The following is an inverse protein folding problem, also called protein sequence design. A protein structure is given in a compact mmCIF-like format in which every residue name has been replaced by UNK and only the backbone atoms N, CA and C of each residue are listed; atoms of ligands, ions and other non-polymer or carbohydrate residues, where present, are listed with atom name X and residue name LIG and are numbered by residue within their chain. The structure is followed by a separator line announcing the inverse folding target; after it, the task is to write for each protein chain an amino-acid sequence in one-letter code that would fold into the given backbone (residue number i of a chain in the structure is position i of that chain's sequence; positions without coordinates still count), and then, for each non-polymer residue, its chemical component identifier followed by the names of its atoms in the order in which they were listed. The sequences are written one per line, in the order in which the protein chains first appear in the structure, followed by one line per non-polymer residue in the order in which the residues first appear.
data_IF_259407628701
#
_entry.id   IF_259407628701
#
_cell.length_a   1.000
_cell.length_b   1.000
_cell.length_c   1.000
_cell.angle_alpha   90.00
_cell.angle_beta   90.00
_cell.angle_gamma   90.00
#
_symmetry.space_group_name_H-M   'P 1'
#
loop_
_entity.id
_entity.type
_entity.pdbx_description
1 polymer ?
#
# COMPACT_ATOMS: atom_id res chain seq x y z
N UNK A 1 -3.99 -2.76 0.75
CA UNK A 1 -3.69 -3.50 -0.24
C UNK A 1 -2.40 -3.16 -1.12
N UNK A 2 -1.90 -4.53 -1.31
CA UNK A 2 -0.45 -4.11 -2.19
C UNK A 2 -0.52 -3.16 -3.18
N UNK A 3 0.89 -2.39 -3.91
CA UNK A 3 0.89 -1.65 -4.64
C UNK A 3 1.00 -2.99 -6.24
N UNK A 4 0.24 -1.79 -7.05
CA UNK A 4 0.69 -2.77 -8.82
C UNK A 4 2.45 -2.75 -8.62
N UNK A 5 2.69 -4.00 -9.72
CA UNK A 5 3.97 -4.22 -10.60
C UNK A 5 3.98 -2.85 -11.75
N UNK A 6 4.40 -2.08 -11.51
CA UNK A 6 4.80 -0.93 -12.27
C UNK A 6 5.99 -0.58 -13.49
N UNK A 7 6.78 -2.15 -13.37
CA UNK A 7 8.25 -2.82 -13.61
C UNK A 7 9.37 -2.23 -12.75
N UNK A 8 8.79 -2.12 -11.62
CA UNK A 8 10.01 -1.61 -10.83
C UNK A 8 9.59 -2.26 -9.26
N UNK A 9 10.76 -3.19 -8.79
CA UNK A 9 10.69 -3.59 -7.59
C UNK A 9 11.01 -2.63 -6.40
N UNK A 10 10.16 -2.74 -5.54
CA UNK A 10 10.51 -1.89 -4.02
C UNK A 10 11.81 -1.32 -3.65
N UNK A 11 12.78 -2.20 -3.72
CA UNK A 11 14.10 -2.27 -3.52
C UNK A 11 14.74 -0.77 -4.13
N UNK A 12 14.37 -0.57 -5.26
CA UNK A 12 14.84 -0.10 -6.43
C UNK A 12 14.14 1.77 -6.81
N UNK A 13 13.67 1.86 -5.59
CA UNK A 13 12.75 3.17 -5.66
C UNK A 13 13.70 3.61 -4.97
N UNK A 14 13.86 5.67 -5.08
CA UNK A 14 14.06 6.54 -4.74
C UNK A 14 12.91 7.17 -3.30
N UNK A 15 12.37 6.93 -3.63
CA UNK A 15 11.02 7.45 -2.72
C UNK A 15 9.69 6.68 -2.95
N UNK A 16 9.03 6.70 -2.14
CA UNK A 16 7.71 6.35 -1.98
C UNK A 16 6.34 7.10 -1.03
N UNK A 17 5.65 8.03 -1.57
CA UNK A 17 4.97 9.15 -0.89
C UNK A 17 3.29 8.13 -1.11
N UNK A 18 2.62 7.66 0.20
CA UNK A 18 1.32 8.01 0.14
C UNK A 18 0.38 8.47 0.91
N UNK A 19 -0.17 8.83 0.33
CA UNK A 19 -1.83 10.15 0.66
C UNK A 19 -2.89 9.52 0.43
N UNK A 20 -4.03 10.59 0.99
CA UNK A 20 -5.40 10.36 0.93
C UNK A 20 -5.77 10.30 -0.58
N UNK A 21 -4.95 10.86 -1.66
CA UNK A 21 -5.19 11.24 -3.29
C UNK A 21 -4.38 10.18 -3.96
N UNK A 22 -2.78 9.88 -4.30
CA UNK A 22 -2.72 9.21 -4.51
C UNK A 22 -0.96 8.57 -3.94
N UNK A 23 -0.64 7.47 -4.27
CA UNK A 23 0.82 7.24 -4.03
C UNK A 23 1.62 7.73 -5.01
N UNK A 24 2.86 8.29 -4.83
CA UNK A 24 3.77 8.61 -5.62
C UNK A 24 5.14 7.75 -5.59
N UNK A 25 5.87 7.28 -7.05
CA UNK A 25 6.64 6.36 -6.72
C UNK A 25 7.93 7.47 -7.50
N UNK A 26 8.66 7.49 -6.66
CA UNK A 26 10.30 8.02 -7.68
C UNK A 26 11.17 6.97 -7.65
N UNK A 27 12.13 6.78 -9.05
CA UNK A 27 12.74 6.11 -8.95
C UNK A 27 13.71 5.93 -10.21
N UNK A 28 14.95 5.02 -10.95
CA UNK A 28 15.42 5.19 -12.22
C UNK A 28 15.08 4.21 -13.00
N UNK A 29 13.64 5.13 -14.14
CA UNK A 29 13.35 3.93 -15.27
C UNK A 29 12.92 5.13 -16.56
N UNK A 30 12.75 4.61 -17.40
CA UNK A 30 11.68 5.14 -18.51
C UNK A 30 10.12 4.83 -18.49
N UNK A 31 9.60 5.79 -18.82
CA UNK A 31 8.08 5.67 -19.07
C UNK A 31 7.34 4.86 -19.94
N UNK A 32 8.53 4.41 -21.12
CA UNK A 32 8.53 3.55 -22.04
C UNK A 32 8.23 2.12 -21.64
N UNK A 33 9.72 1.64 -20.70
CA UNK A 33 9.68 0.38 -19.57
C UNK A 33 8.46 -0.03 -18.65
N UNK A 34 7.66 1.36 -18.17
CA UNK A 34 6.61 0.95 -17.39
C UNK A 34 5.60 0.69 -18.44
N UNK A 35 5.65 1.15 -19.53
CA UNK A 35 4.27 1.23 -20.70
C UNK A 35 4.62 -0.16 -21.17
N UNK A 36 5.40 -0.85 -21.38
CA UNK A 36 5.72 -1.82 -21.68
C UNK A 36 5.07 -3.30 -20.71
N UNK A 37 5.62 -2.65 -19.82
CA UNK A 37 5.15 -3.28 -18.35
C UNK A 37 3.76 -3.93 -18.22
N UNK A 38 2.79 -2.35 -18.42
CA UNK A 38 1.50 -2.28 -18.37
C UNK A 38 0.60 -2.86 -19.39
N UNK A 39 1.40 -2.99 -20.62
CA UNK A 39 0.46 -3.60 -21.55
C UNK A 39 0.28 -5.14 -21.72
N UNK A 40 0.87 -5.77 -20.77
CA UNK A 40 0.56 -7.33 -20.50
C UNK A 40 -0.62 -7.42 -19.18
N UNK A 41 -1.05 -6.34 -18.94
CA UNK A 41 -1.89 -6.31 -17.75
C UNK A 41 -3.38 -5.51 -17.94
N UNK A 42 -4.63 -5.43 -17.32
CA UNK A 42 -5.45 -4.94 -17.21
C UNK A 42 -5.69 -3.33 -17.41
N UNK A 43 -5.13 -2.51 -17.61
CA UNK A 43 -4.44 -1.38 -17.80
C UNK A 43 -4.45 -0.67 -19.01
N UNK A 44 -5.20 -0.25 -19.32
CA UNK A 44 -5.36 0.60 -20.98
C UNK A 44 -5.15 2.04 -20.85
N UNK A 45 -4.29 2.17 -21.38
CA UNK A 45 -3.94 4.09 -22.08
C UNK A 45 -5.82 4.53 -22.17
N UNK A 46 -5.58 5.83 -21.16
CA UNK A 46 -6.41 6.74 -21.15
C UNK A 46 -6.25 8.66 -20.97
N UNK A 47 -5.25 8.59 -22.35
CA UNK A 47 -4.89 9.64 -23.39
C UNK A 47 -3.29 10.15 -21.96
N UNK A 48 -3.50 11.29 -21.36
CA UNK A 48 -2.23 11.87 -21.32
C UNK A 48 -2.24 13.38 -20.15
N UNK A 49 -2.06 13.41 -19.18
CA UNK A 49 -1.79 14.48 -18.48
C UNK A 49 -1.05 15.80 -18.02
N UNK A 50 -1.03 16.50 -18.76
CA UNK A 50 0.48 17.11 -18.83
C UNK A 50 1.80 16.12 -19.67
N UNK A 51 2.70 16.15 -18.73
CA UNK A 51 4.09 15.08 -19.31
C UNK A 51 3.58 13.52 -18.85
N UNK A 52 2.44 13.55 -18.33
CA UNK A 52 2.77 12.26 -17.93
C UNK A 52 1.39 11.20 -19.08
N UNK A 53 1.96 10.22 -19.40
CA UNK A 53 0.97 9.25 -19.73
C UNK A 53 -0.43 8.74 -19.14
N UNK A 54 -1.12 8.69 -19.45
CA UNK A 54 -2.52 7.76 -17.76
C UNK A 54 -3.09 6.94 -18.47
N UNK A 55 -2.89 5.79 -17.29
CA UNK A 55 -3.55 4.42 -18.23
C UNK A 55 -4.70 4.23 -16.89
N UNK A 56 -5.74 3.77 -17.27
CA UNK A 56 -6.95 3.68 -16.30
C UNK A 56 -7.14 1.61 -16.41
N UNK A 57 -7.48 1.38 -15.51
CA UNK A 57 -7.77 -0.11 -15.05
C UNK A 57 -9.38 -0.33 -14.17
N UNK A 58 -10.43 -0.55 -15.13
CA UNK A 58 -11.51 -0.66 -15.06
C UNK A 58 -12.34 -1.79 -13.99
N UNK A 59 -11.76 -3.19 -13.98
CA UNK A 59 -11.69 -4.25 -13.31
C UNK A 59 -11.68 -3.73 -11.90
N UNK A 60 -10.67 -3.20 -11.45
CA UNK A 60 -10.40 -3.06 -9.85
C UNK A 60 -10.18 -1.27 -9.36
N UNK A 61 -10.86 -0.48 -10.65
CA UNK A 61 -10.96 1.11 -10.57
C UNK A 61 -9.86 1.39 -10.15
N UNK A 62 -8.80 1.35 -10.77
CA UNK A 62 -7.41 2.18 -10.65
C UNK A 62 -6.81 3.20 -11.77
N UNK A 63 -6.08 3.77 -11.37
CA UNK A 63 -5.10 4.78 -12.51
C UNK A 63 -3.77 4.90 -12.56
N UNK A 64 -3.09 5.16 -13.45
CA UNK A 64 -1.63 5.51 -13.41
C UNK A 64 -1.07 6.58 -14.05
N UNK A 65 -0.96 7.26 -13.58
CA UNK A 65 0.02 8.39 -14.38
C UNK A 65 1.54 8.49 -14.59
N UNK A 66 1.96 8.53 -16.04
CA UNK A 66 3.80 8.03 -15.71
C UNK A 66 4.42 8.93 -16.26
N UNK A 67 5.66 8.95 -15.87
CA UNK A 67 6.60 10.03 -16.61
C UNK A 67 7.72 9.20 -16.54
N UNK A 68 9.08 9.78 -17.40
CA UNK A 68 10.45 9.66 -17.15
C UNK A 68 10.88 9.34 -14.84
N UNK A 69 10.99 9.07 -14.57
CA UNK A 69 11.39 8.49 -13.23
C UNK A 69 10.19 8.36 -11.69
N UNK A 70 9.04 8.59 -12.44
CA UNK A 70 7.70 8.72 -11.75
C UNK A 70 6.42 8.46 -12.02
N UNK A 71 6.08 7.54 -10.84
CA UNK A 71 4.50 6.61 -11.30
C UNK A 71 4.18 7.60 -9.90
N UNK A 72 2.16 8.27 -10.45
CA UNK A 72 1.65 8.33 -9.55
C UNK A 72 0.40 7.46 -9.85
N UNK A 73 0.14 6.88 -8.81
CA UNK A 73 -0.87 5.85 -8.72
C UNK A 73 -2.23 6.20 -7.39
N UNK A 74 -3.67 5.94 -8.38
CA UNK A 74 -4.75 6.16 -7.86
C UNK A 74 -5.34 5.07 -7.41
N UNK A 75 -5.92 4.15 -6.66
CA UNK A 75 -6.79 3.49 -6.53
C UNK A 75 -7.90 3.63 -5.38
N UNK A 76 -9.28 3.71 -5.87
CA UNK A 76 -10.65 3.46 -5.29
C UNK A 76 -10.41 2.77 -4.22
N UNK A 77 -9.84 2.00 -3.99
CA UNK A 77 -10.22 1.28 -2.65
C UNK A 77 -9.13 1.40 -1.38
N UNK A 78 -8.10 1.95 -2.10
CA UNK A 78 -6.93 2.13 -1.13
C UNK A 78 -6.79 3.80 -0.50
N UNK A 79 -7.70 4.55 -1.46
CA UNK A 79 -7.22 5.95 -1.33
C UNK A 79 -8.49 6.46 -1.13
N UNK A 80 -9.00 7.90 -0.10
CA UNK A 80 -10.20 8.09 0.17
C UNK A 80 -10.59 9.36 -1.01
N UNK A 81 -9.57 9.56 -1.74
CA UNK A 81 -10.19 10.73 -2.45
C UNK A 81 -9.38 10.69 -3.44
N UNK A 82 -9.41 9.28 -4.44
CA UNK A 82 -7.95 8.98 -5.48
C UNK A 82 -8.04 10.54 -6.60
N UNK A 83 -7.30 10.53 -6.94
CA UNK A 83 -6.68 11.88 -7.51
C UNK A 83 -5.30 12.28 -8.47
N UNK A 84 -5.20 11.52 -9.41
CA UNK A 84 -4.18 11.55 -10.04
C UNK A 84 -3.56 13.09 -10.52
N UNK A 85 -4.94 13.98 -10.83
CA UNK A 85 -4.57 15.42 -11.60
C UNK A 85 -4.33 16.22 -10.44
N UNK A 86 -4.40 16.36 -9.50
CA UNK A 86 -4.73 17.56 -8.24
C UNK A 86 -3.12 16.74 -7.70
N UNK A 87 -2.94 15.63 -7.38
CA UNK A 87 -1.48 15.20 -7.12
C UNK A 87 -0.12 15.53 -7.65
N UNK A 88 -0.46 15.64 -9.17
CA UNK A 88 0.70 16.00 -10.35
C UNK A 88 0.44 18.14 -10.20
N UNK A 89 -1.09 18.18 -9.90
CA UNK A 89 -0.49 20.08 -10.14
C UNK A 89 0.22 20.29 -8.52
N UNK A 90 -0.22 19.85 -7.43
CA UNK A 90 0.39 20.08 -6.53
C UNK A 90 1.71 20.08 -6.08
N UNK A 91 2.39 18.93 -7.05
CA UNK A 91 3.67 18.35 -6.81
C UNK A 91 4.50 19.23 -8.12
N UNK A 92 3.81 20.11 -8.65
CA UNK A 92 4.60 21.37 -10.34
C UNK A 92 4.04 22.54 -9.50
N UNK A 93 3.42 22.56 -8.54
CA UNK A 93 3.16 24.23 -7.83
C UNK A 93 2.19 24.88 -9.01
N UNK A 94 1.16 24.31 -9.60
CA UNK A 94 0.11 24.78 -10.64
C UNK A 94 -1.17 24.72 -9.62
N UNK A 95 -1.03 24.32 -8.21
CA UNK A 95 -2.41 24.49 -7.48
C UNK A 95 -1.66 24.77 -5.91
N UNK A 96 -2.55 25.21 -5.19
CA UNK A 96 -2.04 25.57 -3.88
C UNK A 96 -1.55 23.86 -3.28
N UNK A 97 -0.38 24.06 -2.58
CA UNK A 97 0.62 22.67 -1.59
C UNK A 97 -0.68 22.61 -0.54
N UNK A 98 -1.15 21.35 -0.43
CA UNK A 98 -1.56 21.32 1.13
C UNK A 98 -0.49 21.88 2.43
N UNK A 99 0.92 21.05 2.05
CA UNK A 99 1.72 21.40 3.70
C UNK A 99 1.84 23.43 3.37
N UNK A 100 1.03 23.89 2.53
CA UNK A 100 1.20 25.75 2.33
C UNK A 100 0.17 26.05 2.97
N UNK A 101 -0.92 25.28 2.96
CA UNK A 101 -2.39 25.67 3.56
C UNK A 101 -2.76 24.81 4.61
N UNK A 102 -2.23 24.02 5.41
CA UNK A 102 -2.77 23.33 7.07
C UNK A 102 -1.19 23.55 7.85
N UNK A 103 -0.98 23.47 8.67
CA UNK A 103 -0.28 24.19 9.25
C UNK A 103 0.24 22.80 10.25
N UNK A 104 -0.88 21.72 10.79
CA UNK A 104 -0.77 20.26 10.48
C UNK A 104 -0.01 19.50 9.91
N UNK A 105 -0.14 19.71 8.61
CA UNK A 105 0.70 18.98 7.51
C UNK A 105 1.70 19.51 7.48
N UNK A 106 2.06 20.89 7.45
CA UNK A 106 3.24 21.76 6.94
C UNK A 106 4.09 20.87 8.28
N UNK A 107 3.74 20.86 9.23
CA UNK A 107 4.94 20.86 10.89
C UNK A 107 4.83 18.73 10.87
N UNK A 108 4.24 18.09 10.33
CA UNK A 108 4.08 16.91 10.26
C UNK A 108 5.11 16.70 8.92
N UNK A 109 5.56 17.10 7.73
CA UNK A 109 5.95 16.45 6.51
C UNK A 109 7.38 17.45 6.73
N UNK A 110 7.34 18.44 7.83
CA UNK A 110 8.64 18.98 8.00
C UNK A 110 10.00 18.07 9.11
N UNK A 111 8.73 17.84 10.32
CA UNK A 111 9.04 16.57 11.04
C UNK A 111 9.47 15.23 11.05
N UNK A 112 8.99 14.96 9.46
CA UNK A 112 9.53 13.72 8.65
C UNK A 112 10.72 13.81 8.02
N UNK A 113 10.87 14.74 7.00
CA UNK A 113 11.78 15.25 6.34
C UNK A 113 11.62 14.01 4.79
N UNK A 114 12.81 14.67 4.25
CA UNK A 114 12.98 13.68 3.26
C UNK A 114 13.18 12.25 3.99
N UNK A 115 12.13 11.20 3.12
CA UNK A 115 12.33 9.61 3.68
C UNK A 115 11.78 9.04 2.33
N UNK A 116 12.88 7.86 2.55
CA UNK A 116 12.52 6.36 1.42
C UNK A 116 10.89 5.51 0.99
N UNK A 117 10.51 6.39 2.28
CA UNK A 117 8.74 5.91 2.38
C UNK A 117 8.01 6.89 3.28
N UNK A 118 6.95 7.63 2.81
CA UNK A 118 5.66 8.14 3.66
C UNK A 118 4.98 7.99 3.70
N UNK A 119 4.25 7.74 4.49
CA UNK A 119 2.64 7.39 4.23
C UNK A 119 2.11 8.70 5.27
N UNK A 120 0.96 9.11 4.63
CA UNK A 120 0.87 10.87 5.42
C UNK A 120 -1.11 10.62 5.10
N UNK A 121 -1.60 10.86 5.78
CA UNK A 121 -3.11 10.83 5.87
C UNK A 121 -3.85 10.41 6.95
N UNK A 122 -5.50 10.81 6.83
CA UNK A 122 -6.49 10.43 8.15
C UNK A 122 -6.59 9.12 8.70
N UNK A 123 -5.63 7.96 7.79
CA UNK A 123 -5.59 6.38 8.25
C UNK A 123 -4.16 5.95 8.15
N UNK A 124 -3.17 6.71 8.97
CA UNK A 124 -2.01 6.58 9.22
C UNK A 124 -1.98 4.84 10.05
N UNK A 125 -1.11 4.13 9.84
CA UNK A 125 -0.72 3.20 11.58
C UNK A 125 -0.07 4.16 12.11
N UNK A 126 -0.54 4.30 13.58
CA UNK A 126 -0.16 5.43 14.51
C UNK A 126 -0.24 4.97 15.72
N UNK A 127 0.59 5.38 16.76
CA UNK A 127 0.52 5.40 17.98
C UNK A 127 -0.72 5.56 18.77
N UNK A 128 -1.51 6.58 17.81
CA UNK A 128 -3.24 6.78 18.99
C UNK A 128 -3.68 8.21 17.97
N UNK A 129 -4.12 7.02 15.91
CA UNK A 129 -4.48 7.79 15.21
C UNK A 129 -6.34 8.11 15.19
N UNK A 130 -6.54 7.54 16.55
CA UNK A 130 -8.27 8.20 17.39
C UNK A 130 -7.94 9.83 17.40
N UNK A 131 -7.02 10.06 17.97
CA UNK A 131 -6.56 11.62 18.60
C UNK A 131 -5.75 12.62 18.47
N UNK A 132 -5.05 11.99 16.95
CA UNK A 132 -3.88 12.66 16.19
C UNK A 132 -4.77 13.81 15.87
N UNK A 133 -4.31 15.04 15.66
CA UNK A 133 -4.88 16.13 14.47
C UNK A 133 -4.07 15.12 13.22
N UNK A 134 -3.29 14.87 13.24
CA UNK A 134 -2.06 14.66 11.86
C UNK A 134 -1.38 13.49 12.30
N UNK A 135 -0.85 12.45 11.33
CA UNK A 135 0.48 12.12 11.45
C UNK A 135 1.36 11.07 10.45
N UNK A 136 2.31 10.50 10.68
CA UNK A 136 2.83 9.65 9.34
C UNK A 136 3.98 8.94 9.96
N UNK A 137 4.08 7.40 9.15
CA UNK A 137 4.70 6.79 8.89
C UNK A 137 6.16 7.12 7.96
N UNK A 138 6.77 7.27 8.35
CA UNK A 138 7.94 7.17 6.96
C UNK A 138 9.25 6.43 8.11
N UNK A 139 9.82 5.84 6.35
CA UNK A 139 11.50 5.36 6.62
C UNK A 139 12.21 6.06 6.65
N UNK A 140 13.61 6.46 6.39
CA UNK A 140 14.50 7.14 6.27
C UNK A 140 15.73 6.46 6.60
N UNK A 141 17.01 6.88 5.38
CA UNK A 141 17.85 6.22 5.46
C UNK A 141 18.77 7.31 6.38
N UNK A 142 20.13 7.40 6.58
CA UNK A 142 21.09 7.90 7.12
C UNK A 142 21.97 7.67 7.11
N UNK A 143 23.48 8.30 6.91
CA UNK A 143 24.59 7.73 6.97
C UNK A 143 24.69 6.16 7.18
N UNK A 144 23.78 5.35 6.47
CA UNK A 144 23.48 3.92 5.67
C UNK A 144 23.05 3.28 7.17
N UNK A 145 22.14 4.17 8.04
CA UNK A 145 21.42 3.20 9.14
C UNK A 145 20.00 3.90 8.43
N UNK A 146 19.24 3.05 8.92
CA UNK A 146 17.69 3.19 8.23
C UNK A 146 16.92 3.06 9.60
N UNK A 147 16.06 4.09 9.66
CA UNK A 147 14.97 4.61 10.83
C UNK A 147 13.64 4.36 10.40
N UNK A 148 12.79 3.63 11.06
CA UNK A 148 11.40 3.80 10.96
C UNK A 148 10.81 4.89 11.82
N UNK A 149 10.00 6.08 11.29
CA UNK A 149 9.36 7.22 12.69
C UNK A 149 8.33 6.97 12.16
N UNK A 150 7.76 7.18 13.58
CA UNK A 150 5.78 7.48 13.88
C UNK A 150 5.93 8.93 14.30
N UNK A 151 5.41 9.40 13.84
CA UNK A 151 4.75 11.08 13.67
C UNK A 151 3.90 11.44 14.03
N UNK A 152 3.15 11.98 15.50
CA UNK A 152 1.80 12.36 15.37
C UNK A 152 1.76 13.89 15.73
N UNK A 153 1.17 14.24 15.71
CA UNK A 153 0.80 15.95 15.80
C UNK A 153 -0.69 16.05 16.74
N UNK A 154 -0.80 16.50 18.00
CA UNK A 154 -1.99 16.64 18.48
C UNK A 154 -2.40 17.99 18.91
N UNK A 155 -3.95 18.42 18.51
CA UNK A 155 -4.90 19.47 18.57
C UNK A 155 -3.93 20.61 19.91
N UNK A 156 -3.89 19.49 21.17
CA UNK A 156 -3.23 20.20 22.48
C UNK A 156 -1.95 19.50 22.87
N UNK A 157 -1.11 20.54 23.29
CA UNK A 157 0.14 19.52 24.28
C UNK A 157 -0.28 18.72 25.11
N UNK A 158 -1.69 19.13 26.03
CA UNK A 158 -1.77 18.22 27.36
C UNK A 158 -2.35 16.61 26.87
N UNK A 159 -2.50 16.47 25.71
CA UNK A 159 -2.74 15.01 24.77
C UNK A 159 -1.47 14.33 24.05
N UNK A 160 -0.46 15.35 24.12
CA UNK A 160 0.76 14.55 23.98
C UNK A 160 1.31 13.89 25.54
N UNK A 161 1.38 12.77 25.16
CA UNK A 161 2.06 12.19 27.09
C UNK A 161 3.37 10.87 26.24
N UNK A 162 4.73 11.21 26.61
CA UNK A 162 5.33 10.28 26.67
C UNK A 162 5.06 9.07 27.00
N UNK A 163 4.63 8.54 28.38
CA UNK A 163 4.68 7.73 29.00
C UNK A 163 2.74 7.18 28.44
N UNK A 164 2.17 7.48 27.73
CA UNK A 164 1.20 6.96 27.01
C UNK A 164 1.49 6.22 25.37
N UNK A 165 2.65 7.52 25.14
CA UNK A 165 2.60 6.67 23.46
C UNK A 165 3.89 5.66 23.88
N UNK A 166 4.65 5.69 24.70
CA UNK A 166 5.55 4.01 25.35
C UNK A 166 4.15 2.84 25.48
N UNK A 167 3.58 3.51 26.82
CA UNK A 167 2.49 2.42 26.83
C UNK A 167 1.56 1.72 25.59
N UNK A 168 1.78 2.54 24.69
CA UNK A 168 0.70 2.72 23.11
C UNK A 168 1.68 1.48 22.61
N UNK A 169 2.79 1.56 22.31
CA UNK A 169 3.56 1.06 21.62
C UNK A 169 4.14 -0.18 22.54
N UNK A 170 4.33 -0.19 23.77
CA UNK A 170 4.04 -1.69 24.55
C UNK A 170 2.85 -3.04 24.27
N UNK A 171 1.96 -2.06 23.70
CA UNK A 171 0.36 -2.77 23.72
C UNK A 171 0.32 -2.60 22.02
N UNK A 172 0.85 -2.15 21.12
CA UNK A 172 0.88 -1.90 19.69
C UNK A 172 2.34 -2.17 18.95
N UNK A 173 3.30 -3.12 19.55
CA UNK A 173 4.00 -3.17 19.06
C UNK A 173 4.08 -3.88 17.94
N UNK A 174 3.39 -4.07 16.73
CA UNK A 174 3.23 -4.29 15.57
C UNK A 174 3.35 -2.94 14.94
N UNK A 175 2.87 -1.76 15.36
CA UNK A 175 2.94 -0.70 14.73
C UNK A 175 4.42 -0.68 14.52
N UNK A 176 5.61 -1.07 15.26
CA UNK A 176 6.70 -0.76 14.16
C UNK A 176 7.42 -2.26 13.84
N UNK A 177 8.33 -1.99 12.59
CA UNK A 177 8.55 -3.40 12.13
C UNK A 177 9.64 -4.27 12.78
N UNK A 178 9.21 -5.38 12.62
CA UNK A 178 9.70 -6.51 13.57
C UNK A 178 11.27 -6.29 14.09
N UNK A 179 12.04 -6.08 12.85
CA UNK A 179 13.72 -5.49 13.02
C UNK A 179 14.16 -4.06 13.60
N UNK A 180 13.55 -3.53 14.33
CA UNK A 180 13.30 -2.38 15.43
C UNK A 180 14.14 -3.03 16.29
N UNK A 181 15.23 -2.23 17.13
CA UNK A 181 15.78 -2.93 17.92
C UNK A 181 15.78 -1.66 19.38
N UNK A 182 16.31 -0.83 18.78
CA UNK A 182 16.13 0.63 19.88
C UNK A 182 14.94 1.49 19.41
N UNK A 183 13.87 1.75 20.58
CA UNK A 183 13.06 2.63 20.18
C UNK A 183 13.21 3.94 21.16
N UNK A 184 13.50 5.07 20.34
CA UNK A 184 13.24 6.38 21.27
C UNK A 184 11.80 7.15 21.05
N UNK A 185 11.45 7.31 22.12
CA UNK A 185 9.84 8.28 22.05
C UNK A 185 10.15 9.33 22.65
N UNK A 186 9.88 10.58 22.19
CA UNK A 186 10.17 12.25 22.14
C UNK A 186 8.30 12.66 22.19
N UNK A 187 8.74 13.92 23.07
CA UNK A 187 7.05 14.25 23.27
C UNK A 187 7.66 15.63 23.35
N UNK A 188 7.26 16.52 22.32
CA UNK A 188 7.89 17.96 22.28
C UNK A 188 6.93 19.07 21.75
N UNK A 189 6.05 19.88 22.86
CA UNK A 189 4.34 20.42 22.55
C UNK A 189 3.70 19.46 22.20
N UNK A 190 3.36 20.11 21.11
CA UNK A 190 2.11 18.88 20.30
C UNK A 190 3.06 17.58 19.51
N UNK A 191 3.66 17.60 19.42
CA UNK A 191 4.50 16.44 18.73
C UNK A 191 4.81 15.38 19.34
N UNK A 192 4.46 13.94 18.86
CA UNK A 192 5.23 12.90 19.60
C UNK A 192 5.88 12.28 18.34
N UNK A 193 7.35 12.08 18.50
CA UNK A 193 8.16 11.28 17.57
C UNK A 193 8.87 9.57 17.96
N UNK A 194 8.25 8.87 17.69
CA UNK A 194 9.09 7.63 17.83
C UNK A 194 9.90 7.20 17.26
N UNK A 195 11.09 7.37 17.18
CA UNK A 195 12.14 6.88 16.19
C UNK A 195 12.76 5.23 16.83
N UNK A 196 12.72 4.30 16.03
CA UNK A 196 13.20 3.16 15.88
C UNK A 196 14.17 2.89 15.01
N UNK A 197 15.18 2.43 15.06
CA UNK A 197 16.77 2.01 14.51
C UNK A 197 16.44 0.28 13.94
N UNK A 198 16.38 0.77 12.74
CA UNK A 198 16.33 -0.62 11.89
C UNK A 198 17.59 -1.60 11.47
N UNK A 199 18.19 -2.09 11.74
CA UNK A 199 19.18 -2.99 10.92
C UNK A 199 19.52 -2.82 9.58
N UNK A 200 20.16 -2.80 8.56
CA UNK A 200 20.17 -2.78 7.47
C UNK A 200 20.92 -4.19 7.27
N UNK A 201 20.01 -4.96 6.59
CA UNK A 201 19.81 -6.36 6.22
C UNK A 201 20.44 -6.58 4.47
N UNK A 202 20.97 -6.39 3.50
CA UNK A 202 20.54 -6.28 2.24
C UNK A 202 20.71 -7.49 1.41
N UNK A 203 21.04 -8.49 2.43
CA UNK A 203 20.86 -10.07 2.25
C UNK A 203 19.97 -11.17 2.84
N UNK A 204 19.38 -10.57 3.49
CA UNK A 204 18.49 -11.36 4.37
C UNK A 204 17.24 -12.00 3.47
N UNK A 205 16.75 -13.10 3.53
CA UNK A 205 15.90 -14.07 3.11
C UNK A 205 14.76 -13.25 3.42
N UNK A 206 13.76 -13.24 2.11
CA UNK A 206 12.61 -12.11 2.13
C UNK A 206 11.70 -12.86 3.52
N UNK A 207 11.40 -12.28 4.72
CA UNK A 207 10.50 -12.85 5.32
C UNK A 207 9.04 -12.61 4.74
N UNK A 208 8.37 -13.95 4.58
CA UNK A 208 7.05 -13.52 3.43
C UNK A 208 5.86 -13.14 4.24
N UNK A 209 6.03 -12.85 5.33
CA UNK A 209 4.70 -11.60 6.10
C UNK A 209 4.97 -10.22 6.07
N UNK A 210 6.33 -10.23 6.28
CA UNK A 210 7.04 -8.63 5.87
C UNK A 210 7.39 -8.02 4.91
N UNK A 211 7.58 -8.80 3.57
CA UNK A 211 8.36 -8.66 1.99
C UNK A 211 7.58 -9.22 1.27
N UNK A 212 6.57 -8.80 0.89
CA UNK A 212 5.50 -9.92 0.06
C UNK A 212 5.81 -9.46 -1.66
N UNK A 213 5.57 -10.18 -2.39
CA UNK A 213 5.88 -10.23 -3.30
C UNK A 213 4.78 -9.35 -4.40
N UNK A 214 5.90 -8.01 -5.55
CA UNK A 214 5.18 -7.26 -5.70
C UNK A 214 4.75 -7.95 -7.39
N UNK A 215 2.99 -7.88 -7.21
CA UNK A 215 2.44 -8.41 -8.51
C UNK A 215 1.25 -7.23 -8.59
N UNK A 216 1.40 -7.38 -9.86
CA UNK A 216 -0.17 -6.87 -10.43
C UNK A 216 -1.18 -7.87 -10.43
N UNK A 217 -2.05 -7.93 -9.53
CA UNK A 217 -3.28 -8.95 -9.99
C UNK A 217 -4.30 -8.52 -10.98
N UNK A 218 -5.18 -9.67 -11.73
CA UNK A 218 -6.47 -9.37 -12.25
C UNK A 218 -7.34 -10.20 -11.49
N UNK A 219 -8.37 -9.46 -12.45
CA UNK A 219 -9.81 -10.61 -11.66
C UNK A 219 -10.97 -10.45 -12.58
N UNK A 220 -11.89 -11.32 -13.67
CA UNK A 220 -13.39 -10.99 -13.67
C UNK A 220 -14.24 -11.92 -13.24
N UNK A 221 -15.05 -11.65 -13.15
CA UNK A 221 -16.59 -12.05 -12.48
C UNK A 221 -17.16 -12.45 -13.53
N UNK A 222 -17.64 -13.48 -13.45
CA UNK A 222 -18.82 -14.06 -14.62
C UNK A 222 -19.44 -14.31 -13.59
N UNK A 223 -20.95 -13.27 -13.73
CA UNK A 223 -22.20 -13.55 -13.00
C UNK A 223 -23.24 -14.99 -13.63
N UNK A 224 -22.91 -15.31 -14.73
CA UNK A 224 -24.07 -16.03 -14.94
C UNK A 224 -23.26 -18.08 -15.10
N UNK A 225 -22.22 -17.80 -14.96
CA UNK A 225 -21.14 -19.27 -14.60
C UNK A 225 -20.98 -19.05 -12.92
N UNK A 226 -21.25 -17.90 -12.25
CA UNK A 226 -20.75 -18.03 -10.90
C UNK A 226 -19.16 -18.06 -10.76
N UNK A 227 -18.44 -17.68 -11.37
CA UNK A 227 -16.97 -18.22 -11.23
C UNK A 227 -16.33 -16.73 -11.35
N UNK A 228 -15.07 -16.78 -10.36
CA UNK A 228 -14.12 -15.55 -10.52
C UNK A 228 -12.98 -16.46 -11.62
N UNK A 229 -12.28 -15.26 -12.36
CA UNK A 229 -10.87 -16.26 -12.85
C UNK A 229 -10.29 -15.42 -12.17
N UNK A 230 -9.39 -15.29 -11.72
CA UNK A 230 -7.67 -14.53 -11.22
C UNK A 230 -6.41 -14.95 -12.09
N UNK A 231 -6.06 -13.72 -12.36
CA UNK A 231 -4.38 -14.03 -13.19
C UNK A 231 -3.21 -13.17 -12.26
N UNK A 232 -2.29 -13.85 -12.14
CA UNK A 232 -0.81 -13.26 -11.77
C UNK A 232 -0.64 -12.29 -13.32
N UNK A 233 -0.64 -10.93 -13.40
CA UNK A 233 -0.57 -10.16 -14.76
C UNK A 233 1.15 -10.09 -14.88
N UNK A 234 1.46 -9.55 -13.96
CA UNK A 234 2.85 -8.93 -14.14
C UNK A 234 3.31 -8.91 -12.47
N UNK A 235 4.68 -9.43 -12.38
CA UNK A 235 5.82 -8.85 -11.26
C UNK A 235 6.40 -10.16 -10.46
N UNK A 236 6.67 -10.38 -9.70
CA UNK A 236 7.05 -10.87 -8.82
C UNK A 236 6.83 -12.72 -8.69
N UNK A 237 7.66 -13.59 -8.86
CA UNK A 237 7.26 -15.02 -8.57
C UNK A 237 6.82 -15.35 -7.19
N UNK A 238 6.27 -16.16 -6.94
CA UNK A 238 5.83 -16.38 -5.68
C UNK A 238 5.84 -17.71 -4.92
N UNK A 239 5.88 -18.30 -3.83
CA UNK A 239 5.60 -19.42 -3.36
C UNK A 239 4.09 -19.42 -3.25
N UNK A 240 3.43 -20.93 -4.01
CA UNK A 240 1.57 -20.72 -4.11
C UNK A 240 1.19 -21.33 -2.47
N UNK A 241 1.94 -21.92 -1.68
CA UNK A 241 1.68 -22.18 -0.62
C UNK A 241 1.16 -20.87 0.78
N UNK A 242 1.59 -20.01 -0.05
CA UNK A 242 1.25 -18.82 1.02
C UNK A 242 0.37 -17.77 0.46
N UNK A 243 -0.08 -18.33 -0.95
CA UNK A 243 -1.34 -17.31 -1.86
C UNK A 243 -2.42 -18.14 -1.57
N UNK A 244 -3.10 -17.58 -0.73
CA UNK A 244 -4.89 -17.94 -0.32
C UNK A 244 -5.72 -16.81 -0.87
N UNK A 245 -7.35 -16.77 -1.44
CA UNK A 245 -8.09 -16.60 -1.72
C UNK A 245 -9.27 -16.60 -0.06
N UNK A 246 -9.73 -15.93 -0.22
CA UNK A 246 -11.23 -15.41 0.71
C UNK A 246 -12.32 -14.86 0.07
N UNK A 247 -13.51 -15.68 0.08
CA UNK A 247 -14.70 -15.01 0.17
C UNK A 247 -15.12 -14.24 0.64
N UNK A 248 -15.31 -12.90 0.21
CA UNK A 248 -15.92 -12.18 1.23
C UNK A 248 -17.16 -12.00 1.07
N UNK A 249 -18.45 -12.19 2.17
CA UNK A 249 -19.74 -11.97 2.34
C UNK A 249 -20.10 -11.14 3.43
N UNK A 250 -21.19 -10.60 3.29
CA UNK A 250 -21.74 -9.54 4.35
C UNK A 250 -21.98 -10.30 5.38
N UNK A 251 -22.17 -11.42 5.71
CA UNK A 251 -21.85 -12.25 7.40
C UNK A 251 -20.71 -12.48 7.96
N UNK A 252 -19.48 -12.42 7.03
CA UNK A 252 -18.31 -12.73 8.11
C UNK A 252 -17.30 -11.58 8.37
N UNK A 253 -18.18 -10.25 8.49
CA UNK A 253 -17.88 -9.12 9.23
C UNK A 253 -16.40 -8.48 9.34
N UNK A 254 -15.77 -9.41 8.10
CA UNK A 254 -14.44 -9.03 7.97
C UNK A 254 -13.31 -9.95 8.14
N UNK A 255 -14.04 -11.02 8.71
CA UNK A 255 -13.28 -12.18 8.89
C UNK A 255 -12.70 -13.16 7.87
N UNK A 256 -11.18 -13.21 7.55
CA UNK A 256 -10.57 -14.21 6.67
C UNK A 256 -10.29 -15.23 6.44
N UNK A 257 -11.19 -15.90 5.80
CA UNK A 257 -10.81 -17.91 5.73
C UNK A 257 -10.06 -17.81 4.39
N UNK A 258 -8.97 -18.28 5.00
CA UNK A 258 -7.71 -18.62 3.73
C UNK A 258 -8.03 -19.92 3.05
N UNK A 259 -7.73 -19.96 1.91
CA UNK A 259 -8.29 -21.33 1.05
C UNK A 259 -7.19 -20.98 -0.08
N UNK A 260 -6.55 -22.40 -0.64
CA UNK A 260 -5.31 -21.86 -0.96
C UNK A 260 -5.86 -22.12 -2.26
N UNK A 261 -5.17 -20.81 -2.87
CA UNK A 261 -5.46 -20.58 -4.35
C UNK A 261 -4.91 -21.17 -5.62
N UNK A 262 -3.74 -22.00 -5.35
CA UNK A 262 -3.22 -23.21 -6.27
C UNK A 262 -2.85 -24.17 -5.82
N UNK A 263 -3.86 -24.85 -4.90
CA UNK A 263 -3.14 -25.98 -4.27
C UNK A 263 -2.48 -27.13 -5.27
N UNK A 264 -2.06 -27.31 -5.96
CA UNK A 264 -1.78 -28.25 -7.39
C UNK A 264 -0.42 -27.62 -8.26
N UNK A 265 0.03 -26.51 -7.61
CA UNK A 265 1.00 -25.56 -7.96
C UNK A 265 2.23 -25.57 -6.53
N UNK A 266 3.54 -25.09 -7.24
CA UNK A 266 4.54 -24.62 -5.93
C UNK A 266 5.08 -23.00 -5.89
N UNK A 267 4.37 -22.36 -7.32
CA UNK A 267 5.32 -21.48 -7.39
C UNK A 267 4.33 -21.00 -8.56
N UNK A 268 3.56 -19.45 -8.35
CA UNK A 268 2.95 -18.75 -9.38
C UNK A 268 4.08 -17.64 -10.00
N UNK A 269 3.22 -17.92 -11.06
CA UNK A 269 3.97 -16.50 -12.00
C UNK A 269 3.40 -15.92 -12.69
N UNK A 270 3.86 -14.58 -13.69
CA UNK A 270 3.15 -13.94 -14.52
C UNK A 270 2.74 -15.10 -16.09
N UNK A 271 1.41 -14.54 -15.80
CA UNK A 271 0.36 -15.60 -16.92
C UNK A 271 -0.09 -16.72 -15.94
N UNK A 272 -0.05 -17.48 -14.91
CA UNK A 272 -0.72 -18.33 -14.56
C UNK A 272 -2.09 -17.14 -14.02
N UNK A 273 -3.38 -18.28 -14.35
CA UNK A 273 -4.58 -18.50 -14.28
C UNK A 273 -5.12 -19.26 -13.19
N UNK A 274 -6.15 -19.15 -12.72
CA UNK A 274 -7.61 -20.09 -11.78
C UNK A 274 -8.34 -19.47 -11.67
N UNK A 275 -9.57 -20.50 -11.48
CA UNK A 275 -10.93 -20.16 -11.49
C UNK A 275 -11.65 -20.85 -9.87
N UNK A 276 -11.87 -19.57 -9.36
CA UNK A 276 -12.85 -20.25 -8.31
C UNK A 276 -14.50 -20.17 -8.42
N UNK A 277 -14.74 -21.38 -8.48
CA UNK A 277 -16.70 -21.90 -8.25
C UNK A 277 -17.24 -21.00 -7.23
N UNK A 278 -18.18 -19.69 -7.32
CA UNK A 278 -19.00 -18.82 -6.18
C UNK A 278 -20.16 -20.19 -6.43
N UNK A 279 -20.54 -21.10 -6.86
CA UNK A 279 -22.11 -21.59 -6.85
C UNK A 279 -22.96 -22.00 -5.90
N UNK A 280 -21.53 -22.04 -4.78
CA UNK A 280 -22.02 -22.66 -3.43
C UNK A 280 -22.05 -21.58 -2.74
N UNK A 281 -22.17 -20.16 -2.38
CA UNK A 281 -21.65 -18.59 -1.97
C UNK A 281 -22.28 -17.65 -2.61
N UNK A 282 -23.42 -18.23 -2.66
CA UNK A 282 -24.48 -16.67 -3.58
C UNK A 282 -24.94 -15.37 -3.04
N UNK A 283 -24.44 -15.43 -1.60
CA UNK A 283 -24.31 -14.16 -1.11
C UNK A 283 -22.77 -13.46 -1.11
N UNK A 284 -21.54 -13.86 -1.92
CA UNK A 284 -20.65 -13.78 -2.37
C UNK A 284 -20.48 -11.88 -3.08
N UNK A 285 -19.92 -11.02 -2.26
CA UNK A 285 -19.95 -10.14 -2.50
C UNK A 285 -18.43 -9.42 -3.27
N UNK A 286 -17.08 -10.09 -2.90
CA UNK A 286 -15.95 -9.68 -3.37
C UNK A 286 -14.98 -10.86 -3.31
N UNK A 287 -13.87 -10.99 -3.69
CA UNK A 287 -12.45 -12.18 -3.72
C UNK A 287 -11.84 -11.17 -3.14
N UNK A 288 -10.89 -12.04 -1.99
CA UNK A 288 -9.45 -11.45 -1.70
C UNK A 288 -8.57 -12.12 -2.18
N UNK A 289 -7.32 -11.56 -2.67
CA UNK A 289 -5.75 -12.56 -2.62
C UNK A 289 -5.21 -12.26 -1.46
N UNK A 290 -4.86 -13.16 -0.57
CA UNK A 290 -4.24 -12.70 0.63
C UNK A 290 -2.88 -13.59 0.55
N UNK A 291 -1.89 -13.42 1.51
CA UNK A 291 -0.39 -13.53 1.28
C UNK A 291 -0.42 -14.10 2.54
N UNK A 292 0.07 -15.21 2.74
CA UNK A 292 0.16 -15.79 3.93
C UNK A 292 0.37 -16.76 5.08
N UNK A 293 1.19 -18.05 5.62
CA UNK A 293 0.57 -19.38 6.10
C UNK A 293 -0.66 -19.59 5.76
N UNK A 294 -0.95 -20.42 5.64
CA UNK A 294 -3.07 -20.77 5.44
C UNK A 294 -3.61 -21.38 7.14
N UNK A 295 -2.33 -21.58 7.74
CA UNK A 295 -2.48 -21.91 9.60
C UNK A 295 -2.17 -20.73 10.27
N UNK A 296 -1.66 -19.47 9.90
CA UNK A 296 -1.89 -18.50 10.66
C UNK A 296 -3.12 -17.29 10.25
N UNK A 297 -3.00 -16.59 11.73
CA UNK A 297 -3.56 -15.61 11.17
C UNK A 297 -3.10 -14.53 10.65
N UNK A 298 -2.01 -14.31 10.74
CA UNK A 298 -1.23 -13.21 10.24
C UNK A 298 -1.46 -13.08 8.37
N UNK A 299 -1.68 -12.10 7.73
CA UNK A 299 -1.99 -12.13 6.10
C UNK A 299 -1.26 -10.65 5.78
N UNK A 300 -1.53 -10.61 4.61
CA UNK A 300 -1.11 -9.32 4.07
C UNK A 300 -2.05 -9.53 2.64
N UNK A 301 -2.91 -8.15 2.24
CA UNK A 301 -3.86 -8.37 1.39
C UNK A 301 -3.03 -7.72 0.30
N UNK A 302 -3.36 -8.74 -0.72
CA UNK A 302 -2.36 -8.22 -2.14
C UNK A 302 -3.21 -7.82 -3.72
N UNK A 303 -4.72 -7.95 -3.42
CA UNK A 303 -5.74 -7.86 -3.97
C UNK A 303 -7.35 -8.19 -3.32
N UNK A 304 -8.00 -7.32 -4.23
CA UNK A 304 -9.49 -7.46 -3.84
C UNK A 304 -10.51 -7.05 -5.25
N UNK A 305 -11.40 -7.69 -5.20
CA UNK A 305 -12.04 -7.90 -6.46
C UNK A 305 -13.63 -7.65 -5.81
N UNK A 306 -14.74 -7.00 -6.24
CA UNK A 306 -15.90 -6.76 -6.02
C UNK A 306 -16.28 -7.04 -7.23
N UNK A 307 -17.45 -8.18 -6.41
CA UNK A 307 -18.30 -9.11 -7.56
C UNK A 307 -20.07 -8.07 -7.94
N UNK A 308 -19.84 -7.44 -7.21
CA UNK A 308 -20.53 -6.19 -7.84
C UNK A 308 -20.47 -5.07 -8.68
N UNK A 309 -20.59 -4.35 -9.66
CA UNK A 309 -20.64 -3.53 -10.31
C UNK A 309 -21.20 -2.07 -8.96
N UNK A 310 -20.23 -1.52 -8.38
CA UNK A 310 -20.56 -0.57 -7.43
C UNK A 310 -20.68 0.50 -8.21
N UNK A 311 -21.86 0.85 -8.87
CA UNK A 311 -22.14 2.00 -9.62
C UNK A 311 -21.90 3.34 -9.00
#
# INVERSE_FOLDING_TARGET
MELDYFGIGYENYDSLTITNLATVIEAEFTADDVAATLADTGYEPDGSYRSYDVYSRSDVRRRAAVRDGVVVWASANEHNAPDIEGTIDAGHGHTERYHEQNDAFEAVTDAAGASRMLYIGGSHPGLNPEIAELGADAFRIDDGVAYHLLIERYESAADNSADRTKSALEQQRHELTKEARTVDVEADGRFATVSARVPTRPNRERDPIDDPPQVTWGGNFDPAARTVTLRHEAGESADSDLICYDIDTPEDGGEVEKKPLWPDQKTVSTGDETTIDLSDEPTADGIRVVYGPADDVGFRMLFSLPLEDER
#
